data_IF_268096758213
#
_entry.id   IF_268096758213
#
_cell.length_a   1.000
_cell.length_b   1.000
_cell.length_c   1.000
_cell.angle_alpha   90.00
_cell.angle_beta   90.00
_cell.angle_gamma   90.00
#
_symmetry.space_group_name_H-M   'P 1'
#
loop_
_entity.id
_entity.type
_entity.pdbx_description
1 polymer ?
#
# COMPACT_ATOMS: atom_id res chain seq x y z
N UNK A 1 -61.88 0.87 28.65
CA UNK A 1 -60.42 0.83 28.61
C UNK A 1 -59.27 0.34 27.89
N UNK A 2 -58.80 1.64 27.29
CA UNK A 2 -57.98 1.11 26.02
C UNK A 2 -56.68 1.44 27.03
N UNK A 3 -55.78 0.18 26.81
CA UNK A 3 -54.37 0.39 26.81
C UNK A 3 -53.58 1.02 25.91
N UNK A 4 -52.46 2.12 26.61
CA UNK A 4 -51.44 2.88 25.95
C UNK A 4 -50.13 1.65 25.56
N UNK A 5 -50.02 1.32 24.68
CA UNK A 5 -48.84 0.83 24.60
C UNK A 5 -47.82 1.67 24.40
N UNK A 6 -46.87 2.31 24.94
CA UNK A 6 -46.10 3.50 24.34
C UNK A 6 -44.60 2.40 24.24
N UNK A 7 -44.45 2.40 23.07
CA UNK A 7 -42.98 1.71 22.09
C UNK A 7 -41.99 2.78 22.20
N UNK A 8 -41.12 2.41 23.46
CA UNK A 8 -40.17 2.76 23.54
C UNK A 8 -39.10 2.53 22.48
N UNK A 9 -38.87 3.48 21.54
CA UNK A 9 -37.41 3.08 20.21
C UNK A 9 -36.39 3.12 21.67
N UNK A 10 -35.60 2.20 21.23
CA UNK A 10 -34.38 2.10 21.42
C UNK A 10 -33.24 2.28 20.50
N UNK A 11 -33.12 3.51 20.14
CA UNK A 11 -31.73 3.48 19.18
C UNK A 11 -30.74 2.50 19.78
N UNK A 12 -30.20 1.42 19.58
CA UNK A 12 -29.16 1.21 19.54
C UNK A 12 -27.68 1.41 18.96
N UNK A 13 -27.36 2.67 19.81
CA UNK A 13 -26.09 3.62 19.78
C UNK A 13 -25.21 1.82 18.80
N UNK A 14 -25.29 2.13 17.81
CA UNK A 14 -23.90 1.03 17.15
C UNK A 14 -22.66 1.40 18.15
N UNK A 15 -22.06 1.16 18.95
CA UNK A 15 -20.47 1.28 19.94
C UNK A 15 -19.83 0.95 18.30
N UNK A 16 -19.12 1.97 17.47
CA UNK A 16 -18.49 1.96 16.53
C UNK A 16 -17.20 1.83 17.40
N UNK A 17 -16.51 0.81 17.18
CA UNK A 17 -15.01 0.61 17.58
C UNK A 17 -13.95 2.04 17.45
N UNK A 18 -13.74 2.65 18.63
CA UNK A 18 -13.13 3.59 19.19
C UNK A 18 -11.98 3.65 19.00
N UNK A 19 -11.18 2.32 18.61
CA UNK A 19 -9.88 2.29 17.80
C UNK A 19 -10.10 2.94 16.22
N UNK A 20 -10.80 3.93 15.96
CA UNK A 20 -10.89 4.71 14.74
C UNK A 20 -10.99 6.08 15.05
N UNK A 21 -11.22 6.27 16.59
CA UNK A 21 -11.07 7.80 16.45
C UNK A 21 -9.27 8.19 16.62
N UNK A 22 -8.75 7.40 16.97
CA UNK A 22 -7.27 7.72 17.23
C UNK A 22 -6.62 7.58 15.67
N UNK A 23 -6.74 7.86 14.79
CA UNK A 23 -6.34 7.55 13.53
C UNK A 23 -6.86 9.13 12.82
N UNK A 24 -7.84 9.18 13.28
CA UNK A 24 -8.48 10.95 12.94
C UNK A 24 -7.71 11.81 13.22
N UNK A 25 -6.92 11.62 14.05
CA UNK A 25 -6.18 12.79 15.19
C UNK A 25 -5.02 13.27 14.81
N UNK A 26 -4.30 12.95 13.59
CA UNK A 26 -3.10 13.36 13.10
C UNK A 26 -1.88 12.90 13.60
N UNK A 27 -2.27 11.80 14.53
CA UNK A 27 -1.05 11.23 14.61
C UNK A 27 -0.38 10.44 14.02
N UNK A 28 -0.58 10.31 12.55
CA UNK A 28 0.47 9.22 11.34
C UNK A 28 1.15 11.01 11.11
N UNK A 29 0.62 12.44 11.33
CA UNK A 29 1.54 13.49 10.66
C UNK A 29 3.20 13.36 11.40
N UNK A 30 2.90 13.48 12.65
CA UNK A 30 4.11 13.48 13.72
C UNK A 30 4.83 12.39 13.47
N UNK A 31 4.34 10.95 13.69
CA UNK A 31 4.91 9.81 13.02
C UNK A 31 5.85 9.93 11.93
N UNK A 32 5.25 10.08 10.66
CA UNK A 32 5.90 10.46 9.46
C UNK A 32 6.88 11.77 9.45
N UNK A 33 6.55 12.66 10.19
CA UNK A 33 7.72 13.70 10.03
C UNK A 33 9.38 12.80 10.73
N UNK A 34 9.02 12.16 11.75
CA UNK A 34 10.30 11.76 12.21
C UNK A 34 11.12 10.68 10.85
N UNK A 35 9.88 9.98 10.48
CA UNK A 35 10.95 9.17 8.99
C UNK A 35 11.35 10.27 8.42
N UNK A 36 10.56 11.38 7.45
CA UNK A 36 10.96 11.92 6.27
C UNK A 36 12.16 12.96 6.98
N UNK A 37 12.34 13.16 8.04
CA UNK A 37 13.37 13.88 9.06
C UNK A 37 15.14 13.52 8.85
N UNK A 38 14.48 12.04 9.15
CA UNK A 38 15.92 10.81 9.03
C UNK A 38 15.25 9.60 8.31
N UNK A 39 15.83 10.03 7.16
CA UNK A 39 15.18 8.81 6.01
C UNK A 39 16.11 7.77 6.56
N UNK A 40 17.37 7.66 7.07
CA UNK A 40 17.70 6.55 7.02
C UNK A 40 17.68 5.66 8.45
N UNK A 41 16.32 5.25 9.10
CA UNK A 41 15.96 5.14 10.12
C UNK A 41 15.40 3.58 9.15
N UNK A 42 14.84 4.04 7.79
CA UNK A 42 15.06 2.76 7.11
C UNK A 42 15.49 1.81 7.17
N UNK A 43 16.85 1.53 7.70
CA UNK A 43 17.67 0.70 7.46
C UNK A 43 17.71 0.05 8.80
N UNK A 44 16.21 0.22 9.83
CA UNK A 44 15.98 -0.14 11.58
C UNK A 44 14.78 -1.36 11.08
N UNK A 45 14.51 -1.19 9.99
CA UNK A 45 13.80 -2.14 9.52
C UNK A 45 13.50 -2.63 8.42
N UNK A 46 13.57 -4.46 8.48
CA UNK A 46 14.60 -5.91 8.72
C UNK A 46 13.30 -6.36 7.25
N UNK A 47 12.03 -5.88 7.52
CA UNK A 47 11.24 -5.83 6.59
C UNK A 47 11.61 -5.09 5.01
N UNK A 48 11.75 -4.05 5.07
CA UNK A 48 12.23 -3.31 3.71
C UNK A 48 13.13 -4.09 3.25
N UNK A 49 13.82 -5.21 3.38
CA UNK A 49 15.20 -5.27 2.84
C UNK A 49 15.86 -4.83 2.41
N UNK A 50 16.27 -3.44 3.24
CA UNK A 50 16.94 -2.36 2.09
C UNK A 50 19.03 -3.14 2.78
N UNK A 51 19.16 -3.71 3.02
CA UNK A 51 20.56 -4.68 3.45
C UNK A 51 21.42 -4.14 1.99
N UNK A 52 20.25 -5.19 1.08
CA UNK A 52 21.38 -5.37 -0.29
C UNK A 52 21.18 -3.97 -0.99
N UNK A 53 20.03 -3.80 -0.75
CA UNK A 53 20.01 -1.90 -1.80
C UNK A 53 21.45 -1.00 -1.30
N UNK A 54 21.72 -1.06 -0.36
CA UNK A 54 23.32 -0.44 0.41
C UNK A 54 24.48 -0.66 -0.96
N UNK A 55 24.99 -1.97 -0.80
CA UNK A 55 25.30 -2.94 -1.79
C UNK A 55 25.36 -2.53 -2.84
N UNK A 56 24.03 -2.67 -3.58
CA UNK A 56 23.73 -2.58 -4.92
C UNK A 56 24.01 -0.72 -5.60
N UNK A 57 23.68 0.08 -4.50
CA UNK A 57 23.14 1.49 -5.41
C UNK A 57 24.66 2.02 -4.56
N UNK A 58 25.44 1.26 -3.68
CA UNK A 58 26.54 1.94 -3.10
C UNK A 58 26.54 3.84 -2.84
N UNK A 59 26.62 4.71 -3.89
CA UNK A 59 26.61 6.18 -3.36
C UNK A 59 24.94 6.74 -3.82
N UNK A 60 24.81 5.75 -4.81
CA UNK A 60 23.28 6.18 -5.18
C UNK A 60 21.85 5.53 -4.27
N UNK A 61 22.54 4.95 -3.06
CA UNK A 61 21.61 4.30 -1.75
C UNK A 61 21.15 5.60 -1.55
N UNK A 62 19.68 6.12 -1.50
CA UNK A 62 19.52 7.46 -0.53
C UNK A 62 17.72 7.08 -1.27
N UNK A 63 16.95 8.09 0.07
CA UNK A 63 15.29 8.72 -0.39
C UNK A 63 15.84 10.03 -0.35
N UNK A 64 15.15 10.29 -1.20
CA UNK A 64 15.27 12.04 -0.88
C UNK A 64 13.54 12.52 -1.22
N UNK A 65 12.90 11.85 -1.95
CA UNK A 65 11.64 12.78 -2.09
C UNK A 65 10.67 11.31 -0.93
N UNK A 66 9.40 12.15 -0.76
CA UNK A 66 8.51 11.34 -0.49
C UNK A 66 6.85 11.81 -1.08
N UNK A 67 6.22 11.15 -0.91
CA UNK A 67 4.31 11.39 -0.64
C UNK A 67 3.98 10.39 -0.05
N UNK A 68 2.65 11.22 0.46
CA UNK A 68 1.42 10.37 0.84
C UNK A 68 0.07 10.07 0.10
N UNK A 69 -0.53 8.77 0.55
CA UNK A 69 -1.35 8.87 -0.15
C UNK A 69 -2.72 7.05 0.85
N UNK A 70 -3.76 7.41 0.57
CA UNK A 70 -4.37 6.71 1.37
C UNK A 70 -5.15 5.54 0.46
N UNK A 71 -4.49 4.50 0.70
CA UNK A 71 -4.57 2.67 -0.33
C UNK A 71 -5.83 2.80 0.00
N UNK A 72 -5.75 2.27 1.44
CA UNK A 72 -6.96 1.70 1.77
C UNK A 72 -8.39 2.14 2.63
N UNK A 73 -8.35 3.09 2.27
CA UNK A 73 -9.36 4.42 2.21
C UNK A 73 -9.78 4.00 3.50
N UNK A 74 -9.13 4.42 4.83
CA UNK A 74 -9.02 4.13 6.18
C UNK A 74 -9.00 5.79 6.89
N UNK A 75 -8.88 7.07 6.08
CA UNK A 75 -8.43 8.27 6.66
C UNK A 75 -7.09 8.76 7.04
N UNK A 76 -6.02 7.54 6.89
CA UNK A 76 -4.69 7.31 7.33
C UNK A 76 -3.88 6.89 6.18
N UNK A 77 -3.11 8.33 5.41
CA UNK A 77 -2.91 8.02 4.46
C UNK A 77 -1.17 7.03 4.60
N UNK A 78 -0.65 6.20 3.50
CA UNK A 78 0.73 5.83 3.64
C UNK A 78 1.46 6.55 2.77
N UNK A 79 2.71 6.66 4.07
CA UNK A 79 4.07 7.20 3.89
C UNK A 79 4.59 6.29 2.72
N UNK A 80 4.88 6.69 1.19
CA UNK A 80 6.08 6.44 0.64
C UNK A 80 7.11 6.84 0.31
N UNK A 81 8.44 6.86 1.19
CA UNK A 81 9.45 7.60 1.03
C UNK A 81 10.30 6.82 -0.44
N UNK A 82 10.66 7.88 -1.25
CA UNK A 82 10.77 7.57 -2.58
C UNK A 82 12.38 7.48 -2.80
N UNK A 83 13.17 6.78 -3.49
CA UNK A 83 14.70 7.06 -4.27
C UNK A 83 14.31 7.54 -5.14
N UNK A 84 14.79 8.54 -6.44
CA UNK A 84 15.28 9.29 -7.50
C UNK A 84 16.54 8.37 -7.75
N UNK A 85 17.13 7.84 -7.37
CA UNK A 85 18.23 7.67 -7.88
C UNK A 85 18.22 5.76 -7.69
N UNK A 86 16.93 4.81 -7.24
CA UNK A 86 17.53 3.74 -7.34
C UNK A 86 15.77 3.72 -7.94
N UNK A 87 14.61 4.61 -7.96
CA UNK A 87 13.50 4.27 -8.53
C UNK A 87 12.73 3.62 -7.68
N UNK A 88 12.90 3.54 -6.12
CA UNK A 88 12.42 2.61 -5.19
C UNK A 88 11.70 3.62 -4.45
N UNK A 89 10.69 3.12 -3.68
CA UNK A 89 9.72 3.64 -2.69
C UNK A 89 10.07 2.42 -1.24
N UNK A 90 10.34 3.00 -0.34
CA UNK A 90 9.73 2.54 1.03
C UNK A 90 8.79 2.70 1.12
N UNK A 91 7.47 1.90 1.67
CA UNK A 91 6.56 2.41 2.45
C UNK A 91 6.10 2.04 3.93
N UNK A 92 5.23 2.92 4.77
CA UNK A 92 4.87 2.77 5.77
C UNK A 92 3.10 3.26 5.71
N UNK A 93 2.74 2.82 6.55
CA UNK A 93 1.54 2.88 6.74
C UNK A 93 1.09 3.16 8.79
N UNK A 94 0.73 3.73 9.41
CA UNK A 94 0.58 4.20 10.68
C UNK A 94 -0.64 3.10 11.29
N UNK A 95 0.18 2.27 12.67
CA UNK A 95 -0.95 1.33 13.21
C UNK A 95 -0.34 1.44 14.89
N UNK A 96 -1.80 1.28 15.80
CA UNK A 96 -1.32 1.31 17.19
C UNK A 96 -0.64 2.84 17.62
N UNK A 97 -0.85 3.46 16.88
CA UNK A 97 -0.03 5.01 17.19
C UNK A 97 1.68 4.90 17.15
N UNK A 98 1.52 4.11 16.18
CA UNK A 98 3.57 4.31 15.22
C UNK A 98 3.59 3.84 14.30
N UNK A 99 4.31 4.41 13.02
CA UNK A 99 4.36 4.21 11.74
C UNK A 99 5.09 2.46 11.67
N UNK A 100 4.80 1.89 10.62
CA UNK A 100 5.38 0.77 10.57
C UNK A 100 5.42 0.80 9.39
N UNK A 101 6.50 0.25 8.99
CA UNK A 101 7.18 -0.25 7.60
C UNK A 101 6.43 -1.36 6.84
N UNK A 102 6.26 -1.54 5.66
CA UNK A 102 5.36 -2.49 5.01
C UNK A 102 5.88 -3.22 3.74
N UNK A 103 7.41 -2.65 3.51
CA UNK A 103 8.29 -3.48 2.53
C UNK A 103 8.74 -1.61 1.42
N UNK A 104 9.21 -2.13 0.75
CA UNK A 104 10.41 -1.72 -0.46
C UNK A 104 10.25 -1.86 -1.54
N UNK A 105 10.00 -1.55 -2.73
CA UNK A 105 9.73 -2.17 -3.68
C UNK A 105 9.70 -0.91 -5.29
N UNK A 106 9.47 -1.36 -6.04
CA UNK A 106 9.46 -0.37 -7.55
C UNK A 106 7.76 -0.18 -7.65
N UNK A 107 7.01 0.69 -6.98
CA UNK A 107 5.83 0.50 -7.36
C UNK A 107 5.26 1.14 -8.75
N UNK A 108 4.14 0.54 -9.15
CA UNK A 108 3.67 0.86 -10.55
C UNK A 108 2.18 2.05 -9.97
N UNK A 109 1.33 1.68 -9.30
CA UNK A 109 0.01 1.78 -9.76
C UNK A 109 -0.05 1.59 -7.88
N UNK A 110 -1.52 3.02 -7.82
CA UNK A 110 -2.03 2.80 -7.03
C UNK A 110 -3.81 2.78 -6.97
N UNK A 111 -4.70 1.40 -6.98
CA UNK A 111 -5.39 1.34 -7.73
C UNK A 111 -6.75 1.41 -5.85
N UNK A 112 -7.17 2.48 -6.13
CA UNK A 112 -8.10 3.13 -4.79
C UNK A 112 -9.24 2.10 -4.80
N UNK A 113 -10.04 1.53 -6.44
CA UNK A 113 -11.37 1.42 -6.34
C UNK A 113 -10.92 -0.59 -5.62
N UNK A 114 -9.76 -0.46 -5.82
CA UNK A 114 -9.90 -2.22 -5.14
C UNK A 114 -9.04 -2.08 -3.85
N UNK A 115 -8.81 -0.63 -3.10
CA UNK A 115 -7.85 -0.59 -2.43
C UNK A 115 -6.32 -1.46 -2.18
N UNK A 116 -5.76 -1.61 -3.07
CA UNK A 116 -4.37 -1.88 -3.81
C UNK A 116 -3.20 -1.16 -4.24
N UNK A 117 -2.22 -1.49 -3.65
CA UNK A 117 -0.93 -0.93 -4.01
C UNK A 117 -0.79 -2.01 -5.26
N UNK A 118 -0.30 -1.74 -6.41
CA UNK A 118 0.73 -2.52 -7.67
C UNK A 118 1.93 -2.47 -7.50
N UNK A 119 2.82 -3.00 -7.92
CA UNK A 119 4.52 -3.49 -8.26
C UNK A 119 4.52 -4.29 -10.07
N UNK A 120 4.65 -3.56 -10.80
CA UNK A 120 5.24 -4.56 -11.90
C UNK A 120 6.57 -5.11 -11.90
N UNK A 121 5.97 -6.49 -12.42
CA UNK A 121 7.18 -7.39 -11.36
C UNK A 121 6.32 -8.42 -10.47
N UNK A 122 7.04 -8.61 -9.70
CA UNK A 122 6.69 -9.44 -8.46
C UNK A 122 7.47 -8.92 -6.81
N UNK A 123 6.87 -8.92 -5.53
CA UNK A 123 7.72 -8.02 -4.35
C UNK A 123 8.77 -9.28 -3.99
N UNK A 124 9.73 -9.02 -3.76
CA UNK A 124 10.76 -9.55 -2.88
C UNK A 124 10.79 -11.29 -3.54
N UNK A 125 11.74 -11.29 -4.84
CA UNK A 125 11.53 -12.80 -4.85
C UNK A 125 12.71 -12.39 -6.49
N UNK A 126 12.82 -14.30 -7.12
CA UNK A 126 13.80 -14.19 -8.18
C UNK A 126 12.43 -15.48 -8.84
N UNK A 127 11.96 -14.42 -10.35
CA UNK A 127 11.42 -15.39 -11.43
C UNK A 127 10.36 -14.53 -12.28
N UNK A 128 9.60 -15.09 -12.75
CA UNK A 128 8.35 -14.14 -13.40
C UNK A 128 9.31 -13.81 -14.97
N UNK A 129 8.60 -12.89 -15.78
CA UNK A 129 8.58 -12.72 -16.96
C UNK A 129 9.43 -11.10 -16.85
N UNK A 130 8.89 -10.57 -15.89
CA UNK A 130 9.16 -8.93 -15.88
C UNK A 130 8.81 -7.84 -17.02
N UNK A 131 7.87 -8.67 -18.09
CA UNK A 131 7.50 -7.68 -18.84
C UNK A 131 5.56 -7.81 -18.59
N UNK A 132 5.51 -8.92 -18.27
CA UNK A 132 3.81 -9.41 -18.58
C UNK A 132 3.27 -9.91 -17.09
N UNK A 133 4.63 -9.05 -16.28
CA UNK A 133 4.15 -10.11 -14.64
C UNK A 133 3.80 -8.83 -13.64
N UNK A 134 2.63 -8.76 -13.17
CA UNK A 134 1.95 -7.95 -12.03
C UNK A 134 1.35 -8.33 -10.74
N UNK A 135 2.15 -8.19 -9.49
CA UNK A 135 1.60 -7.91 -8.03
C UNK A 135 0.26 -6.76 -7.14
N UNK A 136 -0.56 -7.45 -6.75
CA UNK A 136 -1.39 -6.12 -6.16
C UNK A 136 -1.53 -6.47 -5.00
N UNK A 137 -1.18 -5.83 -3.77
CA UNK A 137 -1.16 -6.30 -2.03
C UNK A 137 -2.33 -4.91 -2.05
N UNK A 138 -2.85 -5.46 -0.79
CA UNK A 138 -3.40 -4.58 -0.18
C UNK A 138 -3.24 -4.14 1.55
N UNK A 139 -2.98 -3.18 2.33
CA UNK A 139 -2.75 -2.45 3.43
C UNK A 139 -3.91 -3.16 3.95
N UNK A 140 -3.06 -3.97 5.41
CA UNK A 140 -3.93 -4.30 6.27
C UNK A 140 -3.10 -4.20 7.50
N UNK A 141 -3.47 -3.78 8.42
CA UNK A 141 -3.22 -2.84 9.95
C UNK A 141 -1.60 -2.62 9.78
N UNK A 142 -0.77 -3.66 9.85
CA UNK A 142 0.59 -3.64 10.09
C UNK A 142 1.51 -3.98 8.67
N UNK A 143 0.68 -4.77 7.88
CA UNK A 143 1.09 -5.63 6.90
C UNK A 143 0.92 -5.22 5.41
N UNK A 144 1.83 -5.75 4.25
CA UNK A 144 1.54 -5.80 2.80
C UNK A 144 0.14 -7.16 3.05
N UNK A 145 -0.75 -7.53 2.30
CA UNK A 145 -1.26 -8.69 1.98
C UNK A 145 -1.54 -8.90 0.23
N UNK A 146 -0.68 -10.02 -0.08
CA UNK A 146 -0.65 -10.30 -1.41
C UNK A 146 -2.50 -10.69 -1.76
N UNK A 147 -3.37 -10.05 -2.55
CA UNK A 147 -3.97 -10.26 -3.02
C UNK A 147 -4.18 -10.94 -4.62
N UNK A 148 -3.41 -10.82 -5.81
CA UNK A 148 -3.18 -11.15 -6.91
C UNK A 148 -2.04 -10.92 -7.26
N UNK A 149 -1.76 -12.25 -8.15
CA UNK A 149 -0.34 -11.79 -9.11
C UNK A 149 -1.10 -12.44 -9.79
N UNK A 150 -0.32 -11.91 -11.37
CA UNK A 150 -0.02 -12.55 -12.81
C UNK A 150 0.95 -12.48 -13.49
N UNK A 151 0.70 -13.17 -13.86
CA UNK A 151 2.29 -13.47 -14.94
C UNK A 151 1.76 -13.78 -16.53
N UNK A 152 3.08 -13.85 -17.72
CA UNK A 152 2.87 -14.75 -18.70
C UNK A 152 4.21 -14.79 -19.09
N UNK A 153 4.60 -16.56 -18.23
CA UNK A 153 5.80 -17.36 -19.35
C UNK A 153 5.88 -18.34 -19.63
N UNK A 154 5.24 -18.27 -21.34
CA UNK A 154 4.94 -19.21 -21.91
C UNK A 154 3.68 -19.84 -21.68
N UNK A 155 2.97 -19.62 -20.66
CA UNK A 155 1.42 -19.94 -20.15
C UNK A 155 1.00 -18.67 -19.37
N UNK A 156 -0.20 -18.45 -19.34
CA UNK A 156 -0.78 -17.76 -18.22
C UNK A 156 -0.73 -17.87 -17.09
N UNK A 157 0.05 -17.46 -16.30
CA UNK A 157 0.06 -17.93 -14.78
C UNK A 157 -1.25 -16.32 -13.62
N UNK A 158 -2.16 -17.00 -12.36
CA UNK A 158 -2.92 -16.37 -12.19
C UNK A 158 -2.76 -17.38 -10.72
N UNK A 159 -2.81 -16.76 -9.46
CA UNK A 159 -2.34 -16.58 -7.93
C UNK A 159 -3.24 -15.31 -7.05
N UNK A 160 -3.39 -16.34 -5.70
CA UNK A 160 -3.94 -15.48 -4.95
C UNK A 160 -5.27 -15.28 -5.02
N UNK A 161 -6.32 -14.34 -5.73
CA UNK A 161 -7.56 -14.60 -5.98
C UNK A 161 -8.84 -15.91 -6.26
N UNK A 162 -9.17 -16.31 -5.48
CA UNK A 162 -9.56 -17.27 -5.09
C UNK A 162 -10.28 -17.83 -6.38
N UNK A 163 -10.98 -16.97 -6.81
CA UNK A 163 -12.36 -17.30 -8.10
C UNK A 163 -11.42 -17.37 -9.48
N UNK A 164 -10.05 -16.18 -9.55
CA UNK A 164 -9.47 -16.14 -11.00
C UNK A 164 -8.80 -17.08 -11.10
N UNK A 165 -7.91 -17.39 -9.74
CA UNK A 165 -6.75 -18.33 -9.63
C UNK A 165 -7.17 -19.90 -9.88
N UNK A 166 -8.35 -20.47 -9.89
CA UNK A 166 -9.26 -21.38 -9.81
C UNK A 166 -9.79 -21.52 -11.76
N UNK A 167 -9.79 -20.52 -12.38
CA UNK A 167 -10.38 -20.50 -13.42
C UNK A 167 -9.63 -21.43 -14.54
N UNK A 168 -10.26 -22.39 -15.16
CA UNK A 168 -9.68 -23.38 -16.13
C UNK A 168 -9.50 -22.45 -17.36
N UNK A 169 -9.85 -21.21 -17.88
CA UNK A 169 -9.39 -20.43 -18.67
C UNK A 169 -8.56 -19.41 -18.20
N UNK A 170 -7.37 -19.81 -18.10
CA UNK A 170 -5.70 -18.67 -17.74
C UNK A 170 -6.01 -17.49 -18.36
N UNK A 171 -6.10 -17.41 -19.85
CA UNK A 171 -5.75 -16.60 -20.45
C UNK A 171 -7.32 -15.39 -19.69
N UNK A 172 -8.41 -15.92 -20.31
CA UNK A 172 -9.40 -14.81 -20.02
C UNK A 172 -9.04 -14.29 -18.31
N UNK A 173 -8.84 -15.25 -17.23
CA UNK A 173 -8.42 -15.18 -15.80
C UNK A 173 -7.24 -14.12 -15.49
N UNK A 174 -6.54 -14.16 -16.61
CA UNK A 174 -4.91 -13.13 -16.45
C UNK A 174 -5.86 -11.61 -16.91
N UNK A 175 -6.69 -11.66 -18.16
CA UNK A 175 -7.01 -10.00 -18.77
C UNK A 175 -8.08 -10.12 -17.57
N UNK A 176 -8.66 -10.54 -16.99
CA UNK A 176 -9.93 -9.86 -16.06
C UNK A 176 -9.11 -9.26 -14.66
N UNK A 177 -7.90 -10.16 -13.97
CA UNK A 177 -7.01 -9.49 -13.45
C UNK A 177 -6.59 -8.27 -13.29
N UNK A 178 -6.00 -8.17 -14.65
CA UNK A 178 -5.38 -6.69 -15.22
C UNK A 178 -6.12 -5.99 -14.93
N UNK A 179 -7.26 -6.24 -15.93
CA UNK A 179 -8.31 -5.29 -16.00
C UNK A 179 -8.76 -4.78 -14.51
N UNK A 180 -8.92 -5.57 -13.66
CA UNK A 180 -9.95 -4.98 -12.23
C UNK A 180 -8.83 -4.69 -11.11
N UNK A 181 -7.64 -4.52 -11.17
CA UNK A 181 -6.73 -4.51 -10.39
C UNK A 181 -5.51 -3.65 -11.27
N UNK A 182 -4.96 -4.14 -12.12
CA UNK A 182 -3.85 -3.32 -12.91
C UNK A 182 -3.71 -2.12 -13.67
N UNK A 183 -4.73 -2.35 -14.64
CA UNK A 183 -5.41 -1.22 -15.67
C UNK A 183 -5.62 -0.14 -15.20
N UNK A 184 -6.60 0.22 -14.46
CA UNK A 184 -6.82 1.59 -13.60
C UNK A 184 -5.81 1.73 -12.57
N UNK A 185 -6.11 2.62 -11.59
CA UNK A 185 -5.19 3.41 -10.67
C UNK A 185 -4.46 4.63 -10.93
N UNK A 186 -3.77 5.51 -9.98
CA UNK A 186 -2.90 6.69 -10.40
C UNK A 186 -1.57 5.84 -10.57
N UNK A 187 -1.12 6.29 -11.23
CA UNK A 187 0.71 5.96 -11.50
C UNK A 187 1.66 6.77 -10.25
N UNK A 188 2.09 5.94 -9.61
CA UNK A 188 3.38 6.48 -8.59
C UNK A 188 3.71 7.42 -9.47
N UNK A 189 4.53 7.17 -11.01
CA UNK A 189 5.63 8.37 -10.92
C UNK A 189 4.71 9.62 -11.41
N UNK A 190 3.46 9.58 -11.46
CA UNK A 190 2.18 10.73 -11.58
C UNK A 190 2.10 11.40 -10.30
N UNK A 191 2.33 11.10 -9.39
CA UNK A 191 1.78 11.49 -8.19
C UNK A 191 3.25 12.52 -7.73
N UNK A 192 2.55 13.70 -7.41
CA UNK A 192 3.17 14.80 -6.72
C UNK A 192 4.05 14.43 -5.61
N UNK A 193 5.66 14.27 -5.90
CA UNK A 193 6.41 14.14 -4.42
C UNK A 193 7.17 15.57 -4.40
N UNK A 194 7.05 15.61 -2.63
CA UNK A 194 8.23 16.67 -1.91
C UNK A 194 9.51 15.94 -1.61
N UNK A 195 10.16 17.49 -1.53
CA UNK A 195 11.40 16.94 -1.12
C UNK A 195 11.27 16.75 0.74
N UNK A 196 12.34 15.90 1.43
CA UNK A 196 12.54 15.55 3.07
C UNK A 196 12.23 17.10 3.39
N UNK A 197 12.64 18.10 3.14
CA UNK A 197 12.83 19.08 3.96
C UNK A 197 11.17 20.13 3.75
N UNK A 198 10.31 19.65 3.18
CA UNK A 198 9.12 19.78 2.96
C UNK A 198 8.46 19.49 3.72
N UNK A 199 7.18 19.85 4.31
CA UNK A 199 5.85 19.12 5.31
C UNK A 199 5.02 19.40 4.32
N UNK A 200 4.53 20.37 2.69
CA UNK A 200 4.05 19.85 2.22
C UNK A 200 2.99 18.96 2.16
N UNK A 201 3.72 17.98 1.76
CA UNK A 201 3.42 16.63 1.90
C UNK A 201 2.36 15.97 2.83
N UNK A 202 2.25 16.33 4.06
CA UNK A 202 1.88 16.12 5.28
C UNK A 202 0.53 17.14 5.65
N UNK A 203 0.26 18.59 4.46
CA UNK A 203 -0.75 19.17 4.91
C UNK A 203 -2.55 18.60 4.37
N UNK A 204 -2.45 17.45 3.59
CA UNK A 204 -3.73 17.11 3.55
C UNK A 204 -4.63 16.28 4.73
#
# INVERSE_FOLDING_TARGET
MKKIISVLLIMSLFICNSQNANAASGGWKKAYRNIISNWKVVDNYSVLGTDYLKDYFGKDYKFNRYFVYDVNKDNVPELFLYSTTMGLSAVFTYYNNKAVALGCDDFYKINTSQKVITVMGHWHGSGGSGTDEYSAYTVKKNKLKSVIYIDYLGKYIVSGDSKLSKSKNKKAAYTKAYNKYFKKGVLVSKIKKYKLSSSAGLAG
#
